data_IF_036893533920
#
_entry.id   IF_036893533920
#
_cell.length_a   1.000
_cell.length_b   1.000
_cell.length_c   1.000
_cell.angle_alpha   90.00
_cell.angle_beta   90.00
_cell.angle_gamma   90.00
#
_symmetry.space_group_name_H-M   'P 1'
#
loop_
_entity.id
_entity.type
_entity.pdbx_description
1 polymer ?
#
# COMPACT_ATOMS: atom_id res chain seq x y z
N UNK A 1 -14.90 15.82 -15.91
CA UNK A 1 -15.29 15.76 -14.64
C UNK A 1 -14.97 18.05 -14.54
N UNK A 2 -15.75 18.33 -13.41
CA UNK A 2 -15.36 18.93 -12.98
C UNK A 2 -14.62 19.56 -12.08
N UNK A 3 -13.67 20.62 -11.53
CA UNK A 3 -12.54 20.55 -10.76
C UNK A 3 -12.96 19.70 -8.95
N UNK A 4 -14.24 20.02 -8.55
CA UNK A 4 -15.20 20.08 -7.19
C UNK A 4 -14.78 18.46 -6.94
N UNK A 5 -15.79 17.52 -8.39
CA UNK A 5 -15.70 16.28 -8.26
C UNK A 5 -14.42 15.69 -8.37
N UNK A 6 -13.57 16.25 -9.36
CA UNK A 6 -12.25 15.74 -9.31
C UNK A 6 -11.42 15.78 -8.25
N UNK A 7 -11.47 16.96 -7.44
CA UNK A 7 -10.81 17.06 -5.90
C UNK A 7 -11.53 16.09 -4.81
N UNK A 8 -12.75 15.25 -4.83
CA UNK A 8 -13.33 14.77 -3.98
C UNK A 8 -12.77 13.30 -3.95
N UNK A 9 -12.86 12.92 -5.25
CA UNK A 9 -12.20 11.93 -5.94
C UNK A 9 -10.29 11.51 -5.46
N UNK A 10 -9.78 12.68 -5.91
CA UNK A 10 -8.24 12.72 -5.64
C UNK A 10 -8.31 11.89 -4.01
N UNK A 11 -8.76 12.90 -3.16
CA UNK A 11 -8.69 13.01 -1.48
C UNK A 11 -9.20 11.63 -1.13
N UNK A 12 -10.18 11.19 -1.71
CA UNK A 12 -10.98 9.87 -1.61
C UNK A 12 -9.63 8.90 -1.70
N UNK A 13 -9.00 9.05 -2.65
CA UNK A 13 -8.15 7.91 -3.22
C UNK A 13 -6.48 8.06 -2.45
N UNK A 14 -6.33 9.15 -1.90
CA UNK A 14 -5.32 9.52 -1.10
C UNK A 14 -5.40 8.92 -0.02
N UNK A 15 -6.97 9.68 1.02
CA UNK A 15 -7.01 9.28 1.96
C UNK A 15 -7.39 7.87 2.13
N UNK A 16 -7.74 6.94 1.25
CA UNK A 16 -7.92 5.36 1.13
C UNK A 16 -6.29 4.66 1.15
N UNK A 17 -5.28 5.57 0.17
CA UNK A 17 -3.99 5.16 0.29
C UNK A 17 -3.20 5.14 1.82
N UNK A 18 -3.43 6.27 2.16
CA UNK A 18 -2.72 6.02 3.66
C UNK A 18 -3.57 5.88 5.18
N UNK A 19 -4.99 4.89 4.40
CA UNK A 19 -5.33 4.48 5.36
C UNK A 19 -4.51 2.89 5.09
N UNK A 20 -4.82 2.74 4.04
CA UNK A 20 -3.80 1.37 3.67
C UNK A 20 -2.21 1.19 3.99
N UNK A 21 -1.76 2.07 4.13
CA UNK A 21 -0.20 2.45 4.88
C UNK A 21 -0.27 1.84 6.42
N UNK A 22 -1.08 3.10 7.01
CA UNK A 22 -1.69 3.24 8.42
C UNK A 22 -1.88 1.27 9.25
N UNK A 23 -2.57 0.96 8.08
CA UNK A 23 -3.14 -0.49 8.38
C UNK A 23 -2.13 -1.58 8.22
N UNK A 24 -1.66 -1.27 6.97
CA UNK A 24 -0.06 -2.18 7.17
C UNK A 24 0.57 -2.47 8.04
N UNK A 25 1.30 -1.43 8.37
CA UNK A 25 2.32 -0.90 9.48
C UNK A 25 1.81 -1.00 10.54
N UNK A 26 0.36 -1.03 11.06
CA UNK A 26 0.04 -1.74 12.13
C UNK A 26 0.04 -3.41 12.08
N UNK A 27 -0.53 -4.32 11.29
CA UNK A 27 -0.94 -5.22 11.01
C UNK A 27 0.64 -6.03 10.76
N UNK A 28 1.47 -5.67 9.76
CA UNK A 28 3.23 -5.81 9.64
C UNK A 28 3.89 -5.78 11.33
N UNK A 29 3.62 -4.33 12.01
CA UNK A 29 4.39 -4.63 13.26
C UNK A 29 3.38 -5.58 14.52
N UNK A 30 2.56 -5.59 14.10
CA UNK A 30 1.69 -6.80 15.25
C UNK A 30 2.68 -8.61 15.11
N UNK A 31 2.04 -8.81 13.37
CA UNK A 31 2.93 -9.59 13.04
C UNK A 31 5.01 -9.81 13.88
N UNK A 32 5.61 -8.69 13.24
CA UNK A 32 6.91 -8.81 13.94
C UNK A 32 6.56 -8.95 15.36
N UNK A 33 6.03 -7.88 16.24
CA UNK A 33 5.87 -8.62 17.83
C UNK A 33 5.28 -10.21 18.18
N UNK A 34 4.75 -10.52 17.30
CA UNK A 34 4.21 -12.03 17.45
C UNK A 34 5.50 -12.87 17.29
N UNK A 35 6.29 -12.74 16.15
CA UNK A 35 7.06 -13.62 15.77
C UNK A 35 8.51 -13.84 17.10
N UNK A 36 8.70 -12.40 17.24
CA UNK A 36 10.22 -11.74 18.14
C UNK A 36 9.64 -12.69 19.96
N UNK A 37 8.35 -11.98 19.88
CA UNK A 37 7.89 -12.74 21.30
C UNK A 37 6.63 -13.85 21.62
N UNK A 38 6.52 -14.32 20.53
CA UNK A 38 5.65 -15.28 20.60
C UNK A 38 6.52 -16.57 21.29
N UNK A 39 7.62 -17.14 21.02
CA UNK A 39 8.17 -18.04 21.72
C UNK A 39 7.34 -19.76 21.34
N UNK A 40 7.53 -20.25 21.98
CA UNK A 40 6.59 -21.57 22.64
C UNK A 40 5.17 -21.52 22.13
N UNK A 41 4.69 -20.73 22.00
CA UNK A 41 3.00 -20.50 22.25
C UNK A 41 2.62 -19.86 21.01
N UNK A 42 3.84 -20.55 19.60
CA UNK A 42 3.34 -20.70 18.33
C UNK A 42 3.47 -21.86 17.79
N UNK A 43 3.54 -23.24 18.81
CA UNK A 43 3.95 -24.55 18.73
C UNK A 43 2.42 -24.86 17.49
N UNK A 44 1.99 -25.43 17.16
CA UNK A 44 1.19 -25.82 16.16
C UNK A 44 0.50 -25.02 15.46
N UNK A 45 0.59 -23.40 15.27
CA UNK A 45 0.36 -22.55 15.10
C UNK A 45 1.25 -21.75 14.08
N UNK A 46 2.33 -22.43 13.16
CA UNK A 46 3.18 -22.02 12.68
C UNK A 46 2.47 -21.97 11.43
N UNK A 47 1.72 -22.48 10.77
CA UNK A 47 1.23 -22.25 9.56
C UNK A 47 0.14 -21.12 9.46
N UNK A 48 -0.26 -20.98 10.76
CA UNK A 48 -1.61 -20.12 10.47
C UNK A 48 -0.50 -18.16 10.67
N UNK A 49 0.31 -18.39 11.66
CA UNK A 49 1.26 -17.31 11.36
C UNK A 49 1.13 -16.88 9.59
N UNK A 50 2.22 -18.20 8.93
CA UNK A 50 2.57 -18.02 7.47
C UNK A 50 1.10 -17.29 6.56
N UNK A 51 0.11 -18.13 6.61
CA UNK A 51 -0.89 -17.35 6.04
C UNK A 51 -1.45 -16.10 6.35
N UNK A 52 -1.15 -15.50 7.65
CA UNK A 52 -1.20 -13.74 8.11
C UNK A 52 -0.23 -13.19 7.64
N UNK A 53 0.77 -13.63 7.62
CA UNK A 53 1.96 -12.82 7.00
C UNK A 53 2.24 -12.77 5.45
N UNK A 54 1.69 -13.51 5.09
CA UNK A 54 1.23 -13.72 3.28
C UNK A 54 0.27 -12.95 2.97
N UNK A 55 -0.81 -13.09 4.27
CA UNK A 55 -2.31 -12.28 3.67
C UNK A 55 -1.64 -10.64 3.87
N UNK A 56 -1.42 -10.61 5.04
CA UNK A 56 -1.15 -9.03 5.29
C UNK A 56 -0.15 -8.60 4.16
N UNK A 57 0.67 -8.89 3.68
CA UNK A 57 1.65 -8.10 2.70
C UNK A 57 0.92 -8.39 1.28
N UNK A 58 -0.32 -9.46 0.96
CA UNK A 58 -0.62 -9.72 -0.04
C UNK A 58 -1.50 -8.66 -0.44
N UNK A 59 -2.52 -8.35 0.20
CA UNK A 59 -3.40 -7.56 0.29
C UNK A 59 -2.51 -5.78 0.58
N UNK A 60 -1.54 -5.92 1.44
CA UNK A 60 -0.80 -4.12 1.16
C UNK A 60 -0.31 -4.07 -0.71
N UNK A 61 -0.30 -4.95 -1.24
CA UNK A 61 0.85 -4.37 -2.04
C UNK A 61 -0.87 -4.49 -3.39
N UNK A 62 -1.96 -5.69 -3.48
CA UNK A 62 -3.25 -5.27 -4.44
C UNK A 62 -4.13 -4.19 -4.22
N UNK A 63 -3.92 -3.81 -2.56
CA UNK A 63 -4.77 -2.13 -2.07
C UNK A 63 -3.69 -1.35 -2.90
N UNK A 64 -2.15 -1.28 -2.67
CA UNK A 64 -1.43 0.12 -2.92
C UNK A 64 -1.51 0.34 -5.29
N UNK A 65 -1.26 -1.01 -5.14
CA UNK A 65 -1.63 -1.22 -7.07
C UNK A 65 -3.06 -0.51 -7.18
N UNK A 66 -4.02 -0.89 -6.58
CA UNK A 66 -5.62 -0.60 -7.17
C UNK A 66 -5.90 1.15 -7.04
N UNK A 67 -4.95 1.92 -5.87
CA UNK A 67 -4.98 2.97 -5.34
C UNK A 67 -3.90 3.79 -6.56
N UNK A 68 -2.89 2.97 -6.89
CA UNK A 68 -2.09 3.56 -7.93
C UNK A 68 -2.48 3.53 -9.58
N UNK A 69 -3.26 2.73 -9.62
CA UNK A 69 -3.86 2.70 -10.51
C UNK A 69 -5.13 3.73 -10.84
N UNK A 70 -5.59 3.80 -10.01
CA UNK A 70 -6.75 5.16 -9.84
C UNK A 70 -6.31 6.36 -9.57
N UNK A 71 -4.71 6.92 -9.20
CA UNK A 71 -3.97 8.31 -9.67
C UNK A 71 -4.03 8.11 -10.71
N UNK A 72 -3.50 7.06 -11.84
CA UNK A 72 -3.13 6.34 -12.97
C UNK A 72 -4.61 7.65 -14.33
N UNK A 73 -6.01 7.08 -13.75
CA UNK A 73 -6.82 7.81 -13.96
C UNK A 73 -7.43 8.59 -13.68
N UNK A 74 -7.15 9.39 -12.44
CA UNK A 74 -7.58 10.78 -12.13
C UNK A 74 -6.64 11.38 -12.97
N UNK A 75 -5.12 11.09 -13.46
CA UNK A 75 -4.60 12.44 -13.87
C UNK A 75 -4.69 11.91 -15.56
N UNK A 76 -5.83 11.40 -16.37
CA UNK A 76 -6.45 11.57 -17.48
C UNK A 76 -7.42 12.28 -17.59
N UNK A 77 -8.30 11.75 -16.54
CA UNK A 77 -9.49 12.74 -16.32
C UNK A 77 -9.22 14.04 -15.54
N UNK A 78 -8.19 14.68 -15.83
CA UNK A 78 -8.00 15.91 -14.87
C UNK A 78 -8.39 16.94 -15.52
N UNK A 79 -9.13 17.94 -14.42
CA UNK A 79 -9.75 18.90 -15.01
C UNK A 79 -8.52 20.33 -15.98
N UNK A 80 -9.02 21.25 -16.69
CA UNK A 80 -8.32 22.18 -17.54
C UNK A 80 -7.50 23.04 -16.54
N UNK A 81 -8.51 23.42 -15.44
CA UNK A 81 -7.80 24.36 -14.15
C UNK A 81 -7.02 23.76 -13.16
N UNK A 82 -6.91 22.89 -13.27
CA UNK A 82 -5.91 22.01 -12.58
C UNK A 82 -4.77 21.67 -13.47
N UNK A 83 -4.74 21.41 -14.61
CA UNK A 83 -3.66 20.88 -15.44
C UNK A 83 -2.56 22.09 -16.00
N UNK A 84 -3.58 23.37 -15.97
CA UNK A 84 -2.48 24.76 -15.94
C UNK A 84 -1.93 25.09 -15.33
N UNK A 85 -1.94 24.41 -13.71
CA UNK A 85 -1.97 25.10 -12.35
C UNK A 85 -0.12 24.43 -12.19
N UNK A 86 0.96 24.96 -11.56
CA UNK A 86 1.61 23.99 -11.13
C UNK A 86 1.61 23.02 -10.13
N UNK A 87 0.87 22.63 -9.33
CA UNK A 87 0.59 21.23 -8.92
C UNK A 87 0.56 20.20 -9.71
N UNK A 88 -0.52 20.55 -10.75
CA UNK A 88 -0.97 19.43 -11.42
C UNK A 88 0.25 19.36 -12.44
N UNK A 89 0.65 20.18 -13.00
CA UNK A 89 2.28 19.84 -14.18
C UNK A 89 3.19 19.45 -13.19
N UNK A 90 3.34 19.11 -12.27
CA UNK A 90 4.48 18.48 -11.42
C UNK A 90 3.81 16.87 -11.05
N UNK A 91 2.36 17.30 -10.80
CA UNK A 91 1.86 15.72 -10.12
C UNK A 91 1.99 14.81 -11.48
N UNK A 92 1.63 15.18 -12.77
CA UNK A 92 1.70 14.31 -14.03
C UNK A 92 3.53 13.38 -14.20
N UNK A 93 4.41 14.31 -14.11
CA UNK A 93 5.28 13.64 -13.75
C UNK A 93 6.16 12.41 -12.68
N UNK A 94 5.19 12.76 -11.62
CA UNK A 94 5.24 11.73 -10.18
C UNK A 94 5.66 10.26 -11.13
N UNK A 95 6.45 9.36 -10.46
CA UNK A 95 6.76 8.04 -11.23
C UNK A 95 5.72 6.90 -10.64
N UNK A 96 4.45 6.70 -10.58
CA UNK A 96 3.81 6.43 -9.97
C UNK A 96 3.82 4.42 -10.37
N UNK A 97 4.55 4.30 -11.66
CA UNK A 97 4.98 2.95 -11.68
C UNK A 97 5.98 2.60 -11.03
N UNK A 98 7.20 3.52 -10.88
CA UNK A 98 8.21 3.28 -9.56
C UNK A 98 7.54 2.92 -8.19
N UNK A 99 6.73 3.94 -7.89
CA UNK A 99 6.25 3.46 -6.62
C UNK A 99 5.53 2.24 -6.39
N UNK A 100 4.70 1.59 -7.58
CA UNK A 100 3.84 0.66 -7.54
C UNK A 100 5.37 -1.26 -7.25
N UNK A 101 6.48 -0.50 -8.35
CA UNK A 101 7.13 -1.49 -8.05
C UNK A 101 7.86 -1.59 -7.06
N UNK A 102 8.69 -0.55 -6.42
CA UNK A 102 9.03 -0.67 -4.75
C UNK A 102 8.19 -0.98 -3.90
N UNK A 103 7.09 -0.69 -3.92
CA UNK A 103 6.43 -1.00 -2.43
C UNK A 103 6.05 -2.79 -3.16
N UNK A 104 6.22 -3.08 -3.77
CA UNK A 104 5.60 -4.52 -3.85
C UNK A 104 7.07 -5.16 -3.77
N UNK A 105 8.25 -4.53 -4.16
CA UNK A 105 9.71 -5.75 -4.22
C UNK A 105 9.51 -5.39 -2.37
N UNK A 106 9.30 -4.44 -1.54
CA UNK A 106 9.66 -4.12 -0.37
C UNK A 106 8.99 -4.55 0.43
N UNK A 107 7.68 -4.98 0.16
CA UNK A 107 6.59 -5.84 0.47
C UNK A 107 6.85 -7.21 0.32
N UNK A 108 7.19 -7.83 -0.64
CA UNK A 108 8.05 -9.37 -0.78
C UNK A 108 9.54 -9.38 0.28
N UNK A 109 10.04 -8.66 0.14
CA UNK A 109 11.26 -8.76 0.83
C UNK A 109 10.75 -8.95 2.53
N UNK A 110 10.14 -8.33 3.03
CA UNK A 110 9.66 -8.06 4.34
C UNK A 110 8.83 -9.19 4.86
N UNK A 111 8.12 -9.83 3.66
CA UNK A 111 7.44 -11.32 4.20
C UNK A 111 8.10 -12.49 3.72
N UNK A 112 9.18 -12.20 3.20
CA UNK A 112 10.23 -13.04 3.32
C UNK A 112 11.26 -13.17 4.45
N UNK A 113 11.42 -11.84 5.11
CA UNK A 113 12.52 -11.75 6.04
C UNK A 113 11.39 -12.48 7.25
N UNK A 114 10.47 -12.30 7.59
CA UNK A 114 9.63 -12.46 8.51
C UNK A 114 9.21 -14.12 8.97
N UNK A 115 8.98 -14.95 7.12
CA UNK A 115 8.91 -16.35 7.17
C UNK A 115 10.08 -16.95 7.29
N UNK A 116 11.27 -16.48 7.47
CA UNK A 116 12.75 -16.64 7.55
C UNK A 116 12.72 -16.83 9.49
N UNK A 117 12.27 -15.75 9.79
CA UNK A 117 12.02 -15.61 11.60
C UNK A 117 11.14 -16.29 11.86
N UNK A 118 10.15 -16.87 11.06
CA UNK A 118 9.39 -17.79 11.75
C UNK A 118 9.89 -19.28 11.94
N UNK A 119 10.94 -19.57 11.38
CA UNK A 119 11.40 -21.06 11.47
C UNK A 119 11.64 -21.34 12.93
#
# INVERSE_FOLDING_TARGET
>A
MDLSNFNAMLESNAANLRSTWRNYSLSSSALVAVIVFGGEHLDGKRPMMVFAIIGVHLLAILSSDGQMAQFQALRKDMPEEMASSAVGREWVKQPLAAFRVIGAVMSIAITVTMLMALQ
#
